data_IF_551273086322
#
_entry.id   IF_551273086322
#
_cell.length_a   1.000
_cell.length_b   1.000
_cell.length_c   1.000
_cell.angle_alpha   90.00
_cell.angle_beta   90.00
_cell.angle_gamma   90.00
#
_symmetry.space_group_name_H-M   'P 1'
#
loop_
_entity.id
_entity.type
_entity.pdbx_description
1 polymer ?
#
# COMPACT_ATOMS: atom_id res chain seq x y z
N UNK A 1 -9.61 -7.97 2.34
CA UNK A 1 -9.56 -8.13 3.61
C UNK A 1 -8.32 -7.11 3.24
N UNK A 2 -8.00 -5.87 3.86
CA UNK A 2 -7.41 -5.31 4.07
C UNK A 2 -6.27 -5.08 5.17
N UNK A 3 -5.33 -5.99 5.30
CA UNK A 3 -4.37 -6.16 6.74
C UNK A 3 -4.63 -4.88 7.69
N UNK A 4 -4.75 -4.85 8.61
CA UNK A 4 -4.98 -3.52 9.97
C UNK A 4 -3.24 -3.99 10.49
N UNK A 5 -2.73 -4.96 10.68
CA UNK A 5 -1.63 -5.33 11.54
C UNK A 5 -0.21 -5.74 10.74
N UNK A 6 0.63 -5.72 11.00
CA UNK A 6 1.47 -6.31 9.88
C UNK A 6 2.85 -5.73 9.04
N UNK A 7 1.93 -4.39 8.81
CA UNK A 7 2.56 -3.66 7.51
C UNK A 7 2.47 -2.46 8.02
N UNK A 8 3.93 -1.78 8.39
CA UNK A 8 4.12 -0.47 9.13
C UNK A 8 3.47 0.21 10.05
N UNK A 9 3.63 0.97 10.17
CA UNK A 9 2.61 1.87 11.24
C UNK A 9 1.02 1.43 11.05
N UNK A 10 0.33 1.35 12.12
CA UNK A 10 -1.09 1.18 11.80
C UNK A 10 -1.69 2.39 12.15
N UNK A 11 -2.17 3.12 10.80
CA UNK A 11 -3.02 4.43 10.85
C UNK A 11 -4.77 4.32 12.02
N UNK A 12 -4.26 5.00 12.95
CA UNK A 12 -6.17 4.64 13.35
C UNK A 12 -6.37 6.10 12.84
N UNK A 13 -8.04 5.92 11.43
CA UNK A 13 -8.54 7.14 11.12
C UNK A 13 -10.08 7.07 11.30
N UNK A 14 -10.23 8.48 12.16
CA UNK A 14 -11.65 8.71 13.28
C UNK A 14 -12.80 8.03 12.14
N UNK A 15 -13.70 7.36 12.46
CA UNK A 15 -15.09 7.36 11.93
C UNK A 15 -15.60 8.64 12.25
N UNK A 16 -16.68 9.67 11.40
CA UNK A 16 -17.28 10.24 11.76
C UNK A 16 -18.77 9.74 11.37
N UNK A 17 -19.75 10.73 12.06
CA UNK A 17 -21.13 10.48 11.97
C UNK A 17 -21.74 9.01 12.84
N UNK A 18 -20.66 8.44 13.68
CA UNK A 18 -21.11 7.09 14.23
C UNK A 18 -22.04 7.39 15.31
N UNK A 19 -23.20 6.80 15.12
CA UNK A 19 -24.31 6.65 15.66
C UNK A 19 -23.90 6.14 17.23
N UNK A 20 -24.05 6.77 18.82
CA UNK A 20 -24.04 6.09 19.59
C UNK A 20 -24.42 5.10 20.23
N UNK A 21 -25.32 4.61 19.67
CA UNK A 21 -26.53 3.46 19.95
C UNK A 21 -25.48 2.02 19.15
N UNK A 22 -25.02 2.92 17.62
CA UNK A 22 -24.73 1.56 17.26
C UNK A 22 -23.06 1.07 18.19
N UNK A 23 -22.54 2.31 18.57
CA UNK A 23 -21.30 1.73 19.56
C UNK A 23 -21.67 0.87 21.01
N UNK A 24 -22.22 1.66 21.35
CA UNK A 24 -23.18 0.55 22.97
C UNK A 24 -23.56 -0.43 22.62
N UNK A 25 -24.52 -1.06 21.22
CA UNK A 25 -24.87 -1.98 20.85
C UNK A 25 -23.42 -3.26 20.62
N UNK A 26 -22.58 -2.46 20.08
CA UNK A 26 -21.46 -3.39 19.59
C UNK A 26 -20.60 -3.57 20.84
N UNK A 27 -20.44 -2.58 22.20
CA UNK A 27 -19.86 -3.40 23.12
C UNK A 27 -20.32 -4.20 23.57
N UNK A 28 -22.07 -4.27 23.90
CA UNK A 28 -22.65 -5.20 24.86
C UNK A 28 -22.66 -6.44 24.26
N UNK A 29 -22.35 -6.60 22.77
CA UNK A 29 -22.63 -7.67 22.15
C UNK A 29 -21.13 -8.42 22.02
N UNK A 30 -20.10 -7.60 21.49
CA UNK A 30 -18.67 -7.88 21.90
C UNK A 30 -17.91 -8.39 23.76
N UNK A 31 -18.75 -8.00 24.34
CA UNK A 31 -18.82 -8.49 26.02
C UNK A 31 -16.96 -7.54 26.06
N UNK A 32 -16.82 -6.55 25.06
CA UNK A 32 -15.73 -5.93 25.55
C UNK A 32 -15.97 -4.08 25.23
N UNK A 33 -14.45 -3.55 26.33
CA UNK A 33 -15.12 -2.04 26.12
C UNK A 33 -14.19 -1.67 24.70
N UNK A 34 -13.63 -2.47 23.86
CA UNK A 34 -12.44 -2.21 23.05
C UNK A 34 -12.89 -3.16 21.63
N UNK A 35 -13.84 -3.47 21.25
CA UNK A 35 -14.77 -3.90 20.16
C UNK A 35 -13.58 -3.57 18.89
N UNK A 36 -13.73 -5.07 18.23
CA UNK A 36 -13.11 -4.72 16.81
C UNK A 36 -14.26 -5.51 15.74
N UNK A 37 -14.07 -5.13 15.02
CA UNK A 37 -15.40 -5.46 13.63
C UNK A 37 -14.60 -5.73 12.20
N UNK A 38 -15.22 -5.79 11.49
CA UNK A 38 -14.94 -5.68 10.03
C UNK A 38 -16.17 -5.36 9.73
N UNK A 39 -15.39 -4.00 8.91
CA UNK A 39 -16.38 -2.76 8.26
C UNK A 39 -15.94 -3.00 6.19
N UNK A 40 -16.86 -2.60 5.59
CA UNK A 40 -16.44 -2.43 4.53
C UNK A 40 -16.49 -0.61 3.77
N UNK A 41 -15.64 -0.45 3.60
CA UNK A 41 -15.08 1.01 2.40
C UNK A 41 -15.99 0.89 1.21
N UNK A 42 -16.77 1.74 0.82
CA UNK A 42 -17.07 2.41 -0.59
C UNK A 42 -17.02 3.97 -0.65
N UNK A 43 -17.14 4.53 -2.11
CA UNK A 43 -16.66 5.51 -2.56
C UNK A 43 -15.67 5.81 -3.03
N UNK A 44 -14.78 6.97 -2.39
CA UNK A 44 -13.51 7.59 -3.46
C UNK A 44 -12.89 8.32 -2.69
N UNK A 45 -11.47 7.88 -2.37
CA UNK A 45 -10.55 8.76 -1.71
C UNK A 45 -10.64 10.65 -1.64
N UNK A 46 -11.36 11.25 -3.10
CA UNK A 46 -11.86 12.23 -3.94
C UNK A 46 -12.84 12.62 -2.63
N UNK A 47 -13.29 12.12 -2.34
CA UNK A 47 -15.04 12.47 -1.76
C UNK A 47 -14.96 12.30 -0.11
N UNK A 48 -14.32 11.24 0.17
CA UNK A 48 -14.87 10.55 1.31
C UNK A 48 -14.86 9.52 1.03
N UNK A 49 -14.39 8.23 2.30
CA UNK A 49 -14.73 6.90 2.26
C UNK A 49 -16.05 6.44 3.33
N UNK A 50 -17.66 5.73 2.51
CA UNK A 50 -17.83 5.75 3.52
C UNK A 50 -18.42 4.54 4.22
N UNK A 51 -18.37 4.46 5.13
CA UNK A 51 -18.26 3.06 6.35
C UNK A 51 -19.22 2.13 6.30
N UNK A 52 -18.96 1.26 6.06
CA UNK A 52 -20.53 0.33 6.15
C UNK A 52 -19.56 -1.04 6.85
N UNK A 53 -21.11 -1.17 8.12
CA UNK A 53 -21.03 -2.32 8.44
C UNK A 53 -22.25 -3.24 8.09
N UNK A 54 -21.90 -4.60 8.08
CA UNK A 54 -22.63 -5.39 6.85
C UNK A 54 -23.33 -4.11 5.73
N UNK A 55 -24.33 -4.43 5.55
CA UNK A 55 -25.20 -3.64 4.44
C UNK A 55 -25.41 -2.01 5.26
N UNK A 56 -25.14 -1.74 6.40
CA UNK A 56 -25.78 -0.13 7.09
C UNK A 56 -24.33 0.55 7.32
N UNK A 57 -24.49 2.00 6.33
CA UNK A 57 -23.56 2.53 6.18
C UNK A 57 -23.70 3.08 8.38
N UNK A 58 -22.70 3.23 8.97
CA UNK A 58 -22.42 3.59 10.20
C UNK A 58 -21.71 4.64 10.51
N UNK A 59 -21.06 5.01 9.25
CA UNK A 59 -20.17 6.36 9.36
C UNK A 59 -19.63 6.75 8.31
N UNK A 60 -18.64 7.77 8.03
CA UNK A 60 -17.75 7.83 7.14
C UNK A 60 -16.38 8.40 7.70
N UNK A 61 -14.86 8.26 6.66
CA UNK A 61 -13.74 8.93 7.01
C UNK A 61 -13.56 10.16 5.85
N UNK A 62 -13.29 11.18 6.56
CA UNK A 62 -13.48 12.47 5.48
C UNK A 62 -12.57 12.35 4.84
N UNK A 63 -12.71 13.71 3.99
CA UNK A 63 -12.25 13.72 2.47
C UNK A 63 -10.54 13.83 3.06
N UNK A 64 -10.27 14.70 3.99
CA UNK A 64 -8.80 14.99 4.46
C UNK A 64 -7.64 13.46 4.50
N UNK A 65 -8.37 12.99 5.25
CA UNK A 65 -8.04 11.69 5.48
C UNK A 65 -7.71 9.93 4.40
N UNK A 66 -9.08 10.13 3.74
CA UNK A 66 -9.18 9.77 2.49
C UNK A 66 -8.29 9.46 1.47
N UNK A 67 -8.15 10.80 1.44
CA UNK A 67 -7.24 11.78 -0.10
C UNK A 67 -5.42 10.82 0.33
N UNK A 68 -5.37 10.56 1.11
CA UNK A 68 -3.80 9.60 1.43
C UNK A 68 -3.74 8.58 0.61
N UNK A 69 -5.43 7.61 0.86
CA UNK A 69 -5.61 6.21 0.58
C UNK A 69 -6.16 6.15 -1.07
N UNK A 70 -5.32 6.79 -2.07
CA UNK A 70 -5.67 6.54 -3.11
C UNK A 70 -5.83 4.82 -4.01
N UNK A 71 -4.92 4.21 -3.13
CA UNK A 71 -5.01 2.99 -3.90
C UNK A 71 -6.08 2.38 -3.40
N UNK A 72 -6.76 2.22 -2.49
CA UNK A 72 -8.18 2.09 -2.07
C UNK A 72 -9.50 2.05 -3.20
N UNK A 73 -8.90 3.09 -4.38
CA UNK A 73 -9.75 3.75 -5.47
C UNK A 73 -10.26 2.87 -6.42
N UNK A 74 -8.75 2.00 -6.08
CA UNK A 74 -8.66 0.94 -7.57
C UNK A 74 -9.54 -0.48 -7.00
N UNK A 75 -9.71 -0.77 -5.59
CA UNK A 75 -10.21 -1.87 -5.10
C UNK A 75 -11.89 -1.70 -5.26
N UNK A 76 -12.29 -0.18 -5.29
CA UNK A 76 -13.55 0.33 -5.69
C UNK A 76 -14.19 0.28 -7.13
N UNK A 77 -13.30 0.75 -7.84
CA UNK A 77 -13.62 1.24 -9.34
C UNK A 77 -13.81 -0.84 -10.05
N UNK A 78 -12.48 -1.31 -9.06
CA UNK A 78 -12.80 -2.46 -9.67
C UNK A 78 -14.33 -3.55 -9.03
N UNK A 79 -15.20 -2.58 -8.63
CA UNK A 79 -16.80 -3.08 -7.83
C UNK A 79 -15.65 -4.17 -6.62
N UNK A 80 -15.55 -4.12 -6.13
CA UNK A 80 -14.93 -5.04 -4.76
C UNK A 80 -14.89 -3.90 -3.64
N UNK A 81 -15.14 -4.48 -3.13
CA UNK A 81 -15.31 -3.50 -1.52
C UNK A 81 -14.03 -4.38 -0.43
N UNK A 82 -13.39 -3.11 0.02
CA UNK A 82 -11.82 -3.22 0.73
C UNK A 82 -12.58 -3.56 2.64
N UNK A 83 -12.65 -4.79 2.77
CA UNK A 83 -13.42 -5.07 4.07
C UNK A 83 -11.57 -4.55 5.32
N UNK A 84 -11.81 -4.08 5.83
CA UNK A 84 -10.79 -3.06 6.93
C UNK A 84 -11.56 -3.39 8.28
N UNK A 85 -10.44 -3.48 9.18
CA UNK A 85 -10.63 -3.56 10.58
C UNK A 85 -11.37 -2.29 11.27
N UNK A 86 -12.39 -1.87 12.12
CA UNK A 86 -12.75 -1.08 13.16
C UNK A 86 -12.70 -1.32 14.28
N UNK A 87 -12.07 -0.58 15.26
CA UNK A 87 -11.82 -0.36 16.25
C UNK A 87 -12.44 0.67 17.41
N UNK A 88 -13.13 0.51 18.47
CA UNK A 88 -13.37 1.18 19.49
C UNK A 88 -11.86 0.84 20.27
N UNK A 89 -12.14 2.63 20.72
CA UNK A 89 -11.02 2.95 21.19
C UNK A 89 -11.30 4.01 22.25
N UNK A 90 -10.92 4.33 23.49
CA UNK A 90 -11.03 5.33 24.20
C UNK A 90 -9.83 6.67 24.20
N UNK A 91 -10.49 7.43 23.58
CA UNK A 91 -9.19 8.94 24.07
C UNK A 91 -9.63 9.92 25.31
N UNK A 92 -8.36 9.80 25.62
CA UNK A 92 -8.43 11.23 26.83
C UNK A 92 -8.98 12.34 26.43
N UNK A 93 -10.01 13.07 26.27
CA UNK A 93 -10.19 14.58 26.24
C UNK A 93 -10.68 15.54 27.57
N UNK A 94 -9.79 16.55 27.41
CA UNK A 94 -10.12 17.80 28.91
C UNK A 94 -10.18 16.62 29.99
N UNK A 95 -9.52 15.36 30.43
CA UNK A 95 -9.62 15.08 31.80
C UNK A 95 -10.65 13.81 31.46
N UNK A 96 -11.64 13.31 30.49
CA UNK A 96 -12.80 12.64 30.45
C UNK A 96 -12.09 11.60 29.64
N UNK A 97 -12.41 10.38 29.22
CA UNK A 97 -11.89 9.17 28.45
C UNK A 97 -14.18 9.71 27.86
N UNK A 98 -13.35 9.41 26.37
CA UNK A 98 -14.49 9.49 25.23
C UNK A 98 -14.36 8.12 24.09
N UNK A 99 -15.56 7.10 24.10
CA UNK A 99 -15.25 6.23 22.80
C UNK A 99 -14.96 7.31 21.68
N UNK A 100 -13.52 6.84 20.86
CA UNK A 100 -13.37 6.79 19.55
C UNK A 100 -13.30 5.81 18.98
N UNK A 101 -14.57 5.68 17.72
CA UNK A 101 -14.04 4.77 16.66
C UNK A 101 -13.44 4.64 15.24
N UNK A 102 -12.67 4.26 15.46
CA UNK A 102 -11.44 4.13 14.18
C UNK A 102 -11.32 3.13 13.35
N UNK A 103 -11.18 3.45 11.85
CA UNK A 103 -10.87 2.12 10.94
C UNK A 103 -9.06 2.28 11.10
N UNK A 104 -8.91 0.88 11.08
CA UNK A 104 -7.06 0.63 11.23
C UNK A 104 -6.93 0.30 10.12
N UNK A 105 -5.91 0.90 9.02
CA UNK A 105 -5.08 1.14 7.85
C UNK A 105 -3.87 0.89 8.06
N UNK A 106 -3.14 0.56 7.01
CA UNK A 106 -1.89 0.33 6.86
C UNK A 106 -1.45 1.96 6.62
N UNK A 107 0.02 2.51 6.78
CA UNK A 107 0.26 3.24 6.10
C UNK A 107 -0.33 3.72 4.49
N UNK A 108 -0.42 4.85 4.43
CA UNK A 108 -0.65 5.45 2.78
C UNK A 108 0.31 4.39 1.71
N UNK A 109 0.15 3.69 0.87
CA UNK A 109 1.11 3.14 -0.25
C UNK A 109 1.35 1.57 0.10
N UNK A 110 0.87 0.87 1.33
CA UNK A 110 0.83 0.03 1.91
C UNK A 110 -0.29 -1.10 1.96
N UNK A 111 -1.45 -0.60 1.15
CA UNK A 111 -2.62 -1.12 1.22
C UNK A 111 -2.85 -2.39 0.44
N UNK A 112 -2.16 -1.84 -1.16
CA UNK A 112 -2.46 -2.96 -2.09
C UNK A 112 -1.17 -2.59 -2.59
N UNK A 113 -0.62 -4.09 -2.88
CA UNK A 113 0.52 -3.87 -3.91
C UNK A 113 0.52 -3.17 -4.86
N UNK A 114 1.86 -2.46 -5.20
CA UNK A 114 2.02 -1.87 -6.14
C UNK A 114 2.04 -2.20 -7.66
N UNK A 115 2.38 -3.58 -7.48
CA UNK A 115 3.05 -4.60 -8.74
C UNK A 115 1.63 -5.51 -9.10
N UNK A 116 1.55 -6.23 -10.16
CA UNK A 116 0.52 -7.06 -10.41
C UNK A 116 1.44 -8.59 -9.68
N UNK A 117 -0.05 -9.30 -9.09
CA UNK A 117 0.88 -10.94 -9.02
C UNK A 117 1.29 -11.52 -10.11
N UNK A 118 2.65 -12.58 -10.29
CA UNK A 118 3.07 -13.51 -10.89
C UNK A 118 1.69 -13.76 -12.33
N UNK A 119 2.25 -14.03 -13.04
CA UNK A 119 1.34 -14.88 -14.57
C UNK A 119 1.59 -15.79 -14.41
N UNK A 120 2.61 -16.73 -13.73
CA UNK A 120 2.83 -18.02 -13.75
C UNK A 120 1.99 -18.60 -12.31
N UNK A 121 1.74 -20.10 -12.03
CA UNK A 121 1.16 -20.42 -11.07
C UNK A 121 1.60 -20.24 -9.49
N UNK A 122 1.01 -19.50 -8.83
CA UNK A 122 1.63 -18.79 -7.24
C UNK A 122 0.85 -19.03 -6.09
N UNK A 123 1.89 -19.12 -5.10
CA UNK A 123 1.27 -19.65 -3.59
C UNK A 123 1.33 -18.38 -2.27
N UNK A 124 0.37 -17.31 -2.16
CA UNK A 124 0.70 -16.75 -1.26
C UNK A 124 1.28 -16.82 0.05
N UNK A 125 2.83 -17.06 0.34
CA UNK A 125 2.76 -17.39 1.64
C UNK A 125 2.49 -16.40 2.87
N UNK A 126 1.82 -17.26 4.01
CA UNK A 126 1.34 -16.29 5.13
C UNK A 126 2.34 -15.57 5.57
N UNK A 127 2.30 -14.74 6.72
CA UNK A 127 3.45 -13.60 6.56
C UNK A 127 2.86 -12.88 7.84
N UNK A 128 3.52 -13.43 8.76
CA UNK A 128 3.80 -12.42 10.04
C UNK A 128 5.03 -12.18 10.69
N UNK A 129 6.38 -12.84 10.33
CA UNK A 129 7.38 -12.68 10.64
C UNK A 129 7.91 -11.90 9.67
N UNK A 130 8.99 -11.13 10.24
CA UNK A 130 9.34 -10.01 9.45
C UNK A 130 10.97 -10.77 8.94
N UNK A 131 10.91 -10.57 7.57
CA UNK A 131 12.70 -10.42 7.12
C UNK A 131 13.18 -9.34 6.33
N UNK A 132 13.94 -8.68 7.28
CA UNK A 132 14.60 -7.16 6.80
C UNK A 132 15.87 -7.26 5.89
N UNK A 133 16.17 -6.65 4.79
CA UNK A 133 16.86 -7.06 3.97
C UNK A 133 17.22 -5.25 3.58
N UNK A 134 18.78 -4.96 3.48
CA UNK A 134 19.01 -3.53 3.78
C UNK A 134 20.21 -3.78 2.64
N UNK A 135 20.36 -5.10 2.16
CA UNK A 135 21.67 -5.24 1.01
C UNK A 135 20.84 -5.85 -0.48
N UNK A 136 21.10 -4.78 -1.05
CA UNK A 136 20.33 -4.82 -2.65
C UNK A 136 21.02 -4.96 -3.51
N UNK A 137 20.93 -5.87 -4.83
CA UNK A 137 22.07 -6.36 -6.11
C UNK A 137 21.58 -4.65 -6.95
N UNK A 138 22.39 -4.38 -7.74
CA UNK A 138 22.91 -3.11 -7.85
C UNK A 138 21.74 -2.59 -9.50
N UNK A 139 20.73 -3.24 -9.59
CA UNK A 139 19.51 -3.16 -10.53
C UNK A 139 18.49 -2.47 -9.91
N UNK A 140 18.34 -1.39 -8.89
CA UNK A 140 17.41 -0.72 -7.86
C UNK A 140 16.10 0.21 -8.91
N UNK A 141 16.44 0.08 -10.10
CA UNK A 141 15.10 1.19 -11.15
C UNK A 141 13.65 0.27 -10.80
N UNK A 142 13.64 -0.83 -10.20
CA UNK A 142 12.29 -1.01 -9.89
C UNK A 142 11.81 -0.52 -8.22
N UNK A 143 12.29 0.44 -7.66
CA UNK A 143 11.88 1.11 -6.32
C UNK A 143 12.00 2.40 -6.55
N UNK A 144 10.81 2.83 -6.38
CA UNK A 144 10.27 4.28 -5.94
C UNK A 144 11.04 4.95 -4.52
N UNK A 145 10.66 6.25 -4.73
CA UNK A 145 11.22 7.17 -3.53
C UNK A 145 10.20 7.07 -2.20
N UNK A 146 8.91 6.96 -2.45
CA UNK A 146 8.30 6.58 -1.64
C UNK A 146 7.77 5.31 -1.18
N UNK A 147 7.06 5.05 0.24
CA UNK A 147 7.07 3.65 1.02
C UNK A 147 6.15 3.01 0.32
N UNK A 148 6.42 1.86 0.12
CA UNK A 148 5.10 1.35 -0.99
C UNK A 148 5.24 -0.55 -0.74
N UNK A 149 4.19 -1.45 -0.97
CA UNK A 149 3.91 -2.33 -0.83
C UNK A 149 4.10 -3.23 -1.86
N UNK A 150 4.88 -4.19 -2.25
CA UNK A 150 5.47 -5.44 -3.21
C UNK A 150 4.79 -6.91 -3.63
N UNK A 151 4.34 -7.16 -4.37
CA UNK A 151 4.20 -8.56 -4.39
C UNK A 151 6.30 -9.28 -4.83
N UNK A 152 6.30 -9.93 -4.44
CA UNK A 152 7.76 -9.95 -4.11
C UNK A 152 7.98 -11.81 -4.39
N UNK A 153 8.28 -12.43 -5.32
CA UNK A 153 8.88 -13.91 -5.33
C UNK A 153 10.16 -14.32 -4.94
N UNK A 154 9.28 -15.52 -3.81
CA UNK A 154 10.98 -16.05 -2.93
C UNK A 154 11.63 -17.35 -3.99
N UNK A 155 12.83 -17.10 -3.85
CA UNK A 155 13.42 -18.67 -4.94
C UNK A 155 14.23 -19.47 -4.02
N UNK A 156 14.00 -20.15 -3.29
CA UNK A 156 15.48 -21.19 -2.88
C UNK A 156 16.06 -21.95 -3.71
N UNK A 157 17.28 -21.40 -3.11
CA UNK A 157 18.46 -22.17 -3.94
C UNK A 157 19.03 -23.08 -3.17
N UNK A 158 19.75 -24.13 -3.32
CA UNK A 158 20.90 -24.84 -2.13
C UNK A 158 22.31 -24.86 -3.12
N UNK A 159 23.37 -24.53 -2.51
CA UNK A 159 24.33 -24.44 -3.41
C UNK A 159 25.79 -24.58 -2.29
N UNK A 160 26.80 -25.96 -3.02
CA UNK A 160 27.78 -26.69 -1.77
C UNK A 160 27.08 -26.67 -0.71
N UNK A 161 25.56 -27.23 -0.28
CA UNK A 161 25.29 -27.14 1.10
C UNK A 161 24.35 -26.25 1.93
N UNK A 162 24.78 -25.22 1.21
CA UNK A 162 24.37 -23.75 1.56
C UNK A 162 22.94 -23.80 1.24
N UNK A 163 22.19 -23.29 2.22
CA UNK A 163 20.36 -22.35 2.03
C UNK A 163 20.93 -21.00 1.94
N UNK A 164 20.02 -20.86 0.42
CA UNK A 164 20.05 -19.16 0.04
C UNK A 164 18.70 -18.81 -0.68
N UNK A 165 18.19 -17.85 -0.29
CA UNK A 165 16.84 -17.78 -0.68
C UNK A 165 16.73 -16.18 -1.43
N UNK A 166 16.49 -16.49 -2.59
CA UNK A 166 17.13 -14.96 -3.16
C UNK A 166 15.38 -14.36 -3.53
N UNK A 167 15.52 -13.04 -3.52
CA UNK A 167 14.01 -12.12 -3.43
C UNK A 167 13.72 -11.44 -4.95
N UNK A 168 12.91 -11.45 -5.55
CA UNK A 168 12.64 -11.16 -6.65
C UNK A 168 11.17 -10.30 -6.97
N UNK A 169 11.16 -8.91 -7.54
CA UNK A 169 10.24 -8.41 -8.02
C UNK A 169 9.72 -8.41 -9.34
N UNK A 170 9.15 -8.49 -9.96
CA UNK A 170 8.32 -8.93 -11.58
C UNK A 170 9.71 -9.93 -12.23
N UNK A 171 10.02 -10.73 -11.45
CA UNK A 171 10.54 -11.73 -12.04
C UNK A 171 12.47 -11.03 -12.02
N UNK A 172 12.73 -10.02 -11.76
CA UNK A 172 14.22 -9.54 -11.41
C UNK A 172 14.88 -9.74 -10.58
N UNK A 173 15.85 -10.53 -9.73
CA UNK A 173 16.19 -10.72 -8.23
C UNK A 173 17.00 -9.27 -7.99
N UNK A 174 16.59 -9.06 -7.19
CA UNK A 174 17.27 -7.71 -6.42
C UNK A 174 17.82 -7.78 -5.07
N UNK A 175 17.56 -8.83 -4.55
CA UNK A 175 18.32 -8.97 -3.05
C UNK A 175 18.21 -11.26 -3.03
N UNK A 176 18.73 -11.28 -1.79
CA UNK A 176 19.06 -12.55 -0.80
C UNK A 176 18.69 -12.51 0.26
N UNK A 177 18.05 -13.29 1.13
CA UNK A 177 17.70 -13.07 2.37
C UNK A 177 19.03 -13.20 3.71
N UNK A 178 19.18 -12.79 4.11
CA UNK A 178 19.78 -13.16 5.78
C UNK A 178 20.39 -14.85 5.55
N UNK A 179 21.30 -15.00 6.12
CA UNK A 179 21.29 -16.39 6.41
C UNK A 179 20.48 -16.87 7.17
N UNK A 180 20.09 -16.43 8.39
CA UNK A 180 18.68 -17.17 9.43
C UNK A 180 17.77 -17.10 8.52
N UNK A 181 17.22 -16.05 7.95
CA UNK A 181 15.66 -16.41 7.16
C UNK A 181 15.66 -17.09 6.07
N UNK A 182 16.80 -17.10 5.23
CA UNK A 182 16.95 -18.27 4.38
C UNK A 182 16.80 -19.51 4.85
N UNK A 183 17.73 -19.49 6.16
CA UNK A 183 17.48 -21.42 6.80
C UNK A 183 16.32 -21.44 7.64
N UNK A 184 15.49 -20.89 7.93
CA UNK A 184 14.23 -20.41 8.34
C UNK A 184 13.30 -20.99 6.79
N UNK A 185 12.95 -20.28 5.73
CA UNK A 185 12.27 -20.81 4.82
C UNK A 185 12.48 -21.40 3.49
N UNK A 186 13.89 -21.74 3.30
CA UNK A 186 14.18 -22.61 2.67
C UNK A 186 13.68 -23.81 2.10
N UNK A 187 13.17 -24.64 2.99
CA UNK A 187 12.51 -26.05 2.85
C UNK A 187 11.00 -25.72 2.48
N UNK A 188 10.37 -24.79 2.96
CA UNK A 188 8.96 -24.01 2.85
C UNK A 188 9.13 -23.83 1.22
N UNK A 189 9.70 -22.62 0.92
CA UNK A 189 10.03 -21.95 -0.18
C UNK A 189 10.05 -23.37 -1.27
N UNK A 190 11.39 -23.92 -1.40
CA UNK A 190 11.70 -25.19 -1.96
C UNK A 190 10.26 -26.45 -2.18
N UNK A 191 9.33 -26.62 -1.05
CA UNK A 191 8.55 -27.30 -1.57
C UNK A 191 7.41 -26.87 -1.99
N UNK A 192 7.17 -25.30 -2.51
CA UNK A 192 6.17 -24.63 -3.54
C UNK A 192 6.75 -24.94 -4.67
N UNK A 193 8.31 -24.90 -5.02
CA UNK A 193 8.84 -24.52 -6.27
C UNK A 193 8.62 -26.15 -6.86
N UNK A 194 8.64 -27.33 -5.79
CA UNK A 194 8.83 -28.33 -6.47
C UNK A 194 7.54 -28.75 -7.02
N UNK A 195 6.53 -27.99 -6.34
CA UNK A 195 5.11 -28.23 -6.52
C UNK A 195 4.46 -27.69 -7.99
N UNK A 196 5.91 -27.02 -8.59
CA UNK A 196 5.64 -26.28 -9.63
C UNK A 196 4.82 -24.67 -9.49
N UNK A 197 4.73 -23.97 -7.93
CA UNK A 197 4.31 -23.13 -7.77
C UNK A 197 5.41 -21.81 -7.41
N UNK A 198 5.03 -20.78 -7.60
CA UNK A 198 5.78 -19.40 -7.39
C UNK A 198 5.49 -19.34 -5.73
N UNK A 199 6.85 -19.69 -4.72
CA UNK A 199 6.46 -18.82 -3.62
C UNK A 199 6.11 -16.79 -3.74
N UNK A 200 4.97 -16.54 -3.49
CA UNK A 200 4.78 -14.98 -3.37
C UNK A 200 4.70 -15.00 -1.39
N UNK A 201 5.72 -13.63 -1.26
CA UNK A 201 4.88 -13.22 -0.46
C UNK A 201 4.94 -11.21 -0.64
N UNK A 202 4.26 -11.25 1.00
CA UNK A 202 4.05 -9.65 0.65
C UNK A 202 5.66 -8.68 1.21
N UNK A 203 6.10 -7.84 0.85
CA UNK A 203 7.09 -7.20 0.70
C UNK A 203 6.86 -5.43 1.11
N UNK A 204 7.14 -4.47 1.92
CA UNK A 204 7.39 -3.41 1.95
C UNK A 204 8.77 -2.72 2.13
N UNK A 205 8.61 -1.65 1.13
CA UNK A 205 9.69 -1.18 0.80
C UNK A 205 9.34 0.28 1.46
N UNK A 206 11.22 1.17 1.55
CA UNK A 206 10.71 2.14 2.49
C UNK A 206 12.31 2.63 2.22
N UNK A 207 12.11 4.04 2.66
CA UNK A 207 13.52 4.75 2.28
C UNK A 207 13.96 4.99 3.85
N UNK A 208 14.94 4.18 4.94
CA UNK A 208 15.29 4.52 6.21
C UNK A 208 16.70 5.57 5.78
N UNK A 209 16.44 6.27 6.59
CA UNK A 209 17.55 7.51 6.27
C UNK A 209 18.74 7.31 5.17
N UNK A 210 17.25 7.59 4.37
CA UNK A 210 18.15 7.74 2.77
C UNK A 210 18.90 6.38 2.28
N UNK A 211 18.32 5.17 2.91
CA UNK A 211 18.82 4.23 2.20
C UNK A 211 17.59 3.12 2.17
N UNK A 212 17.64 2.37 1.01
CA UNK A 212 16.46 1.74 0.75
C UNK A 212 16.45 0.38 2.12
N UNK A 213 15.33 0.32 2.33
CA UNK A 213 15.12 -0.86 3.41
C UNK A 213 13.74 -1.96 2.24
N UNK A 214 13.82 -3.29 2.87
CA UNK A 214 12.88 -3.94 2.32
C UNK A 214 11.85 -5.38 3.17
N UNK A 215 11.00 -4.68 4.19
CA UNK A 215 10.98 -6.08 4.69
C UNK A 215 9.77 -7.22 3.94
N UNK A 216 10.39 -8.11 4.35
CA UNK A 216 9.56 -9.00 3.61
C UNK A 216 8.95 -10.38 4.75
N UNK A 217 7.64 -10.26 4.34
CA UNK A 217 6.37 -11.22 5.32
C UNK A 217 6.49 -12.24 5.14
N UNK A 218 6.91 -13.39 5.60
CA UNK A 218 6.90 -14.28 5.40
C UNK A 218 7.09 -15.52 6.33
N UNK A 219 6.23 -16.57 6.83
CA UNK A 219 5.99 -17.78 7.90
C UNK A 219 6.75 -19.16 7.00
N UNK A 220 7.18 -20.11 7.92
CA UNK A 220 7.76 -21.66 7.66
C UNK A 220 5.90 -21.98 7.25
N UNK A 221 5.95 -22.77 6.55
CA UNK A 221 4.74 -23.65 6.34
C UNK A 221 4.39 -24.50 7.68
N UNK A 222 3.13 -24.28 8.40
CA UNK A 222 2.79 -25.32 9.52
C UNK A 222 1.43 -25.62 8.96
N UNK A 223 0.81 -26.73 9.52
CA UNK A 223 -0.91 -27.43 9.06
C UNK A 223 -1.41 -26.25 9.55
N UNK A 224 -1.54 -25.13 10.34
CA UNK A 224 -2.08 -23.79 10.69
C UNK A 224 -1.97 -22.40 9.98
N UNK A 225 -0.60 -22.74 9.20
CA UNK A 225 -0.31 -21.74 7.98
C UNK A 225 -0.08 -22.29 6.85
N UNK A 226 -1.09 -22.70 6.21
CA UNK A 226 -1.01 -22.55 4.51
C UNK A 226 -1.70 -21.52 3.86
N UNK A 227 -0.32 -22.02 2.88
CA UNK A 227 -0.38 -20.84 1.58
C UNK A 227 -1.86 -20.76 0.85
N UNK A 228 -2.28 -19.38 0.48
CA UNK A 228 -3.62 -19.28 -0.43
C UNK A 228 -2.69 -19.61 -1.89
N UNK A 229 -3.21 -20.61 -2.82
CA UNK A 229 -3.02 -21.03 -3.80
C UNK A 229 -3.73 -20.45 -5.03
N UNK A 230 -2.97 -19.32 -4.91
CA UNK A 230 -3.37 -18.08 -6.45
C UNK A 230 -3.31 -19.08 -8.07
N UNK A 231 -4.23 -18.67 -8.84
CA UNK A 231 -4.32 -19.41 -9.98
C UNK A 231 -3.55 -18.09 -11.44
N UNK A 232 -3.17 -18.68 -11.98
CA UNK A 232 -2.24 -18.48 -13.36
C UNK A 232 -3.50 -16.80 -13.43
N UNK A 233 -2.92 -15.48 -13.18
CA UNK A 233 -3.42 -14.25 -13.17
C UNK A 233 -3.68 -14.35 -15.13
N UNK A 234 -4.94 -13.92 -15.81
CA UNK A 234 -5.47 -13.87 -16.67
C UNK A 234 -4.72 -12.53 -17.30
N UNK A 235 -3.79 -12.66 -18.01
CA UNK A 235 -2.93 -11.64 -18.33
C UNK A 235 -3.47 -9.94 -19.20
N UNK A 236 -5.11 -11.00 -19.59
CA UNK A 236 -5.86 -9.82 -20.49
C UNK A 236 -6.95 -9.02 -19.64
N UNK A 237 -7.16 -8.84 -18.43
CA UNK A 237 -7.91 -8.10 -18.24
C UNK A 237 -7.37 -6.96 -16.79
N UNK A 238 -6.44 -7.04 -16.55
CA UNK A 238 -5.72 -6.28 -15.75
C UNK A 238 -4.95 -4.93 -16.39
N UNK A 239 -4.25 -5.53 -17.30
CA UNK A 239 -3.63 -4.62 -17.62
C UNK A 239 -4.23 -3.62 -19.06
N UNK A 240 -4.83 -3.43 -19.42
CA UNK A 240 -5.70 -2.82 -20.22
C UNK A 240 -6.24 -1.16 -19.42
N UNK A 241 -6.88 -1.94 -18.30
CA UNK A 241 -6.88 -0.58 -17.18
C UNK A 241 -6.01 0.31 -16.66
N UNK A 242 -4.94 -0.25 -16.62
CA UNK A 242 -3.61 0.49 -16.18
C UNK A 242 -3.03 0.66 -16.69
N UNK A 243 -2.98 0.58 -17.85
CA UNK A 243 -2.20 1.62 -19.03
C UNK A 243 -3.51 2.83 -19.66
N UNK A 244 -4.91 2.42 -19.52
CA UNK A 244 -5.84 3.86 -19.97
C UNK A 244 -5.83 4.77 -18.72
N UNK A 245 -5.65 4.43 -17.14
CA UNK A 245 -5.91 5.42 -16.55
C UNK A 245 -4.75 6.40 -16.03
N UNK A 246 -2.96 5.81 -16.35
CA UNK A 246 -1.68 6.46 -16.15
C UNK A 246 -1.87 7.30 -17.54
N UNK A 247 -2.40 7.30 -18.97
CA UNK A 247 -2.47 8.39 -19.45
C UNK A 247 -3.07 9.60 -19.00
N UNK A 248 -4.23 9.60 -18.36
CA UNK A 248 -4.92 10.68 -18.10
C UNK A 248 -4.25 11.15 -16.87
N UNK A 249 -3.87 10.33 -15.99
CA UNK A 249 -2.83 11.14 -15.26
C UNK A 249 -1.81 12.05 -15.67
N UNK A 250 -1.06 12.06 -16.18
CA UNK A 250 0.09 12.66 -17.18
C UNK A 250 -0.30 14.08 -18.49
N UNK A 251 -2.17 13.55 -18.72
CA UNK A 251 -2.44 14.54 -19.49
C UNK A 251 -3.11 16.03 -18.25
N UNK A 252 -3.41 15.61 -17.26
CA UNK A 252 -3.59 16.45 -16.35
C UNK A 252 -2.47 17.43 -16.11
N UNK A 253 -1.39 16.82 -15.53
CA UNK A 253 -0.20 17.56 -15.05
C UNK A 253 0.17 18.56 -16.29
N UNK A 254 -0.09 18.57 -17.49
CA UNK A 254 0.07 19.11 -18.51
C UNK A 254 -0.02 20.98 -18.78
N UNK A 255 -1.29 20.94 -18.08
CA UNK A 255 -1.48 22.75 -18.29
C UNK A 255 -1.62 23.02 -17.54
N UNK A 256 -0.58 23.09 -16.64
CA UNK A 256 -0.42 24.61 -15.99
C UNK A 256 1.17 25.39 -16.00
N UNK A 257 1.11 26.25 -17.58
CA UNK A 257 2.01 27.09 -17.87
C UNK A 257 1.98 28.40 -17.53
N UNK A 258 2.81 28.53 -16.16
CA UNK A 258 3.00 29.69 -15.45
C UNK A 258 3.55 31.32 -16.49
N UNK A 259 2.60 32.03 -16.31
CA UNK A 259 3.41 33.09 -17.24
C UNK A 259 4.45 33.90 -16.32
N UNK A 260 5.53 33.99 -16.80
CA UNK A 260 6.19 34.72 -16.25
C UNK A 260 7.13 35.98 -17.10
N UNK A 261 6.06 37.54 -16.04
CA UNK A 261 6.21 38.32 -16.89
C UNK A 261 8.09 38.55 -16.14
N UNK A 262 9.02 38.99 -17.05
CA UNK A 262 10.36 39.25 -17.40
C UNK A 262 10.29 40.70 -17.73
N UNK A 263 10.33 41.94 -17.03
CA UNK A 263 10.31 43.17 -16.97
C UNK A 263 11.82 43.31 -16.38
N UNK A 264 13.24 43.53 -17.48
CA UNK A 264 14.66 44.30 -17.40
C UNK A 264 14.78 44.74 -18.98
N UNK A 265 14.13 45.68 -19.35
CA UNK A 265 15.08 46.90 -19.95
C UNK A 265 15.98 46.67 -21.10
N UNK A 266 15.25 46.28 -22.38
CA UNK A 266 17.08 46.86 -23.23
C UNK A 266 16.34 48.29 -23.89
N UNK A 267 17.58 48.73 -24.07
CA UNK A 267 18.01 50.22 -24.46
C UNK A 267 17.69 50.06 -26.44
N UNK A 268 16.74 51.08 -26.92
CA UNK A 268 17.58 51.48 -28.04
C UNK A 268 17.01 52.30 -28.55
N UNK A 269 17.82 53.56 -28.39
CA UNK A 269 17.36 54.80 -29.33
C UNK A 269 17.72 54.55 -30.65
N UNK A 270 16.71 55.24 -31.26
CA UNK A 270 17.44 56.19 -32.51
C UNK A 270 16.75 57.84 -32.43
N UNK A 271 18.09 58.77 -32.84
CA UNK A 271 17.55 59.63 -33.61
C UNK A 271 16.07 60.82 -33.65
N UNK A 272 16.45 62.12 -32.32
CA UNK A 272 16.07 62.95 -33.45
C UNK A 272 14.86 63.45 -33.91
N UNK A 273 14.64 64.69 -33.48
CA UNK A 273 14.01 66.21 -34.49
C UNK A 273 14.23 67.52 -33.29
N UNK A 274 14.44 68.43 -33.67
CA UNK A 274 14.18 69.56 -33.29
C UNK A 274 12.83 69.92 -33.33
N UNK A 275 12.73 71.31 -32.23
CA UNK A 275 12.15 72.69 -32.52
C UNK A 275 11.75 73.23 -31.41
N UNK A 276 12.08 74.51 -30.79
CA UNK A 276 11.99 75.58 -30.23
C UNK A 276 10.65 75.62 -29.12
N UNK A 277 10.42 76.47 -28.40
CA UNK A 277 11.23 78.12 -27.94
C UNK A 277 10.58 78.91 -26.99
N UNK A 278 10.96 79.06 -25.85
CA UNK A 278 9.59 79.49 -24.75
C UNK A 278 10.57 80.12 -23.15
#
# INVERSE_FOLDING_TARGET
>A
MVPNHGFGDVNQIPIQEVSPDFLVELMEESGSEQPAVEVNLTGSSAEGFRVRYEDTTIGYLEREEAAAYTELDWIIDAGLRPLVTARVTMVEFDGEEWPSFDVELPAPGLCVPVNNPPAERWAMLPGTTAAAITQFQSKMDVFPESAEHFLVTLHARRFFGRRSVNVAVDGVQIASLSHDDAHRLADTVSSYQNSGLLAVARAYYCMDEGKPRLVVYADEQSDDKRAVVAGVAGADVFADLLHASRRRQCRTKTRGRCQRSDHRRRWRKPRGLHLFRG
#
